data_IF_141755672203
#
_entry.id   IF_141755672203
#
_cell.length_a   1.000
_cell.length_b   1.000
_cell.length_c   1.000
_cell.angle_alpha   90.00
_cell.angle_beta   90.00
_cell.angle_gamma   90.00
#
_symmetry.space_group_name_H-M   'P 1'
#
loop_
_entity.id
_entity.type
_entity.pdbx_description
1 polymer ?
#
# COMPACT_ATOMS: atom_id res chain seq x y z
N UNK A 1 1.57 -25.08 0.24
CA UNK A 1 0.68 -26.28 0.14
C UNK A 1 0.99 -26.70 1.47
N UNK A 2 -0.70 -26.91 2.81
CA UNK A 2 0.49 -27.51 3.71
C UNK A 2 -0.77 -28.85 3.70
N UNK A 3 -0.83 -29.74 3.20
CA UNK A 3 -1.38 -30.96 3.60
C UNK A 3 -1.48 -31.52 4.93
N UNK A 4 -2.62 -30.61 5.89
CA UNK A 4 -3.89 -31.09 7.14
C UNK A 4 -4.37 -32.28 6.65
N UNK A 5 -3.71 -33.50 6.91
CA UNK A 5 -4.55 -34.85 7.18
C UNK A 5 -4.63 -35.06 8.84
N UNK A 6 -5.52 -33.87 9.57
CA UNK A 6 -5.45 -34.53 10.85
C UNK A 6 -7.12 -34.61 11.09
N UNK A 7 -8.13 -35.52 11.68
CA UNK A 7 -9.23 -35.76 11.77
C UNK A 7 -9.78 -34.81 13.22
N UNK A 8 -10.19 -34.42 12.96
CA UNK A 8 -11.59 -33.98 13.64
C UNK A 8 -13.26 -34.33 13.51
N UNK A 9 -13.71 -35.33 13.93
CA UNK A 9 -14.89 -36.10 14.20
C UNK A 9 -15.76 -35.01 13.74
N UNK A 10 -16.04 -35.37 12.30
CA UNK A 10 -17.56 -34.24 11.71
C UNK A 10 -18.63 -35.10 12.60
N UNK A 11 -19.23 -34.00 13.04
CA UNK A 11 -20.72 -34.18 13.43
C UNK A 11 -21.34 -33.76 12.64
N UNK A 12 -22.20 -34.61 11.77
CA UNK A 12 -23.27 -34.55 10.67
C UNK A 12 -24.45 -33.82 11.36
N UNK A 13 -25.02 -33.10 10.84
CA UNK A 13 -26.60 -33.23 10.12
C UNK A 13 -26.91 -31.37 10.04
N UNK A 14 -27.16 -31.29 8.85
CA UNK A 14 -27.81 -30.27 8.32
C UNK A 14 -27.69 -30.77 6.66
N UNK A 15 -28.46 -31.87 6.25
CA UNK A 15 -28.71 -32.01 4.56
C UNK A 15 -30.56 -31.54 4.67
N UNK A 16 -30.51 -30.14 4.58
CA UNK A 16 -31.90 -29.94 4.25
C UNK A 16 -31.52 -28.46 3.69
N UNK A 17 -31.98 -27.99 2.08
CA UNK A 17 -31.85 -26.83 1.38
C UNK A 17 -30.49 -26.55 0.39
N UNK A 18 -30.17 -26.60 -0.38
CA UNK A 18 -29.35 -26.01 -1.71
C UNK A 18 -29.10 -24.85 -1.81
N UNK A 19 -27.96 -24.23 -0.45
CA UNK A 19 -27.65 -23.32 -0.31
C UNK A 19 -26.02 -24.02 0.40
N UNK A 20 -25.17 -23.51 -0.72
CA UNK A 20 -23.75 -23.61 -0.22
C UNK A 20 -23.72 -23.40 1.29
N UNK A 21 -23.61 -23.98 2.28
CA UNK A 21 -23.43 -23.64 3.70
C UNK A 21 -22.07 -23.37 4.04
N UNK A 22 -22.01 -21.93 4.16
CA UNK A 22 -20.89 -21.11 4.93
C UNK A 22 -19.86 -21.84 5.87
N UNK A 23 -18.64 -21.90 5.94
CA UNK A 23 -18.12 -23.11 7.01
C UNK A 23 -17.12 -21.84 7.52
N UNK A 24 -16.70 -21.83 8.43
CA UNK A 24 -15.63 -21.21 9.51
C UNK A 24 -14.69 -21.88 9.56
N UNK A 25 -13.33 -22.32 9.65
CA UNK A 25 -12.30 -23.23 10.14
C UNK A 25 -11.61 -22.07 11.53
N UNK A 26 -12.76 -22.49 12.38
CA UNK A 26 -12.31 -21.96 13.77
C UNK A 26 -12.03 -22.80 15.00
N UNK A 27 -11.78 -22.64 16.15
CA UNK A 27 -12.51 -23.50 17.54
C UNK A 27 -13.87 -23.42 17.86
N UNK A 28 -14.40 -24.68 18.02
CA UNK A 28 -15.58 -24.61 18.21
C UNK A 28 -16.69 -23.91 19.51
N UNK A 29 -15.68 -23.66 20.48
CA UNK A 29 -15.43 -22.70 21.48
C UNK A 29 -16.19 -20.99 20.78
N UNK A 30 -15.24 -20.38 19.91
CA UNK A 30 -15.47 -19.26 18.94
C UNK A 30 -16.29 -19.47 18.46
N UNK A 31 -16.61 -20.25 17.78
CA UNK A 31 -17.89 -19.91 16.87
C UNK A 31 -19.10 -19.96 17.98
N UNK A 32 -19.62 -20.79 18.65
CA UNK A 32 -20.52 -20.91 20.04
C UNK A 32 -20.78 -19.33 20.28
N UNK A 33 -19.57 -18.63 21.06
CA UNK A 33 -19.27 -17.21 21.27
C UNK A 33 -20.22 -16.40 20.15
N UNK A 34 -19.87 -16.65 18.80
CA UNK A 34 -20.55 -15.98 17.99
C UNK A 34 -21.90 -16.09 16.91
N UNK A 35 -22.87 -16.88 17.74
CA UNK A 35 -23.74 -17.52 17.44
C UNK A 35 -23.88 -18.18 16.04
N UNK A 36 -22.15 -19.06 15.99
CA UNK A 36 -22.01 -19.71 14.98
C UNK A 36 -21.85 -18.76 13.25
N UNK A 37 -22.33 -17.45 13.30
CA UNK A 37 -21.53 -16.61 12.22
C UNK A 37 -21.53 -15.56 12.49
N UNK A 38 -19.37 -15.37 12.15
CA UNK A 38 -19.19 -13.76 13.33
C UNK A 38 -19.24 -13.35 12.50
N UNK A 39 -19.64 -13.35 11.21
CA UNK A 39 -19.62 -11.96 9.49
C UNK A 39 -21.09 -11.40 10.13
N UNK A 40 -21.86 -11.86 10.72
CA UNK A 40 -22.95 -10.96 11.90
C UNK A 40 -22.60 -10.13 12.88
N UNK A 41 -22.01 -10.41 13.79
CA UNK A 41 -21.32 -10.47 15.16
C UNK A 41 -20.56 -9.59 15.65
N UNK A 42 -19.17 -9.26 14.39
CA UNK A 42 -17.84 -8.55 14.33
C UNK A 42 -18.19 -7.62 13.63
N UNK A 43 -17.45 -6.07 14.22
CA UNK A 43 -17.47 -4.60 13.87
C UNK A 43 -16.50 -4.83 12.61
N UNK A 44 -15.41 -5.39 13.39
CA UNK A 44 -13.64 -4.94 12.68
C UNK A 44 -13.78 -5.89 11.65
N UNK A 45 -13.51 -5.11 10.29
CA UNK A 45 -13.54 -5.90 9.22
C UNK A 45 -11.91 -6.41 8.71
N UNK A 46 -10.84 -5.94 9.52
CA UNK A 46 -9.77 -6.59 9.61
C UNK A 46 -9.57 -8.05 10.09
N UNK A 47 -10.59 -8.19 11.31
CA UNK A 47 -10.49 -9.61 11.99
C UNK A 47 -11.19 -10.40 11.35
N UNK A 48 -12.48 -10.31 10.48
CA UNK A 48 -13.33 -11.19 9.72
C UNK A 48 -12.24 -11.55 8.30
N UNK A 49 -11.83 -10.30 8.11
CA UNK A 49 -10.87 -11.21 6.63
C UNK A 49 -9.75 -12.29 7.11
N UNK A 50 -8.97 -11.53 7.86
CA UNK A 50 -7.92 -12.13 8.05
C UNK A 50 -7.82 -13.48 9.61
N UNK A 51 -9.08 -13.54 10.42
CA UNK A 51 -9.39 -14.81 10.88
C UNK A 51 -10.98 -15.70 10.82
N UNK A 52 -11.78 -14.63 10.27
CA UNK A 52 -13.03 -15.88 10.47
C UNK A 52 -13.36 -16.02 8.80
N UNK A 53 -12.35 -16.57 7.43
CA UNK A 53 -12.71 -16.49 6.63
C UNK A 53 -14.05 -17.52 5.91
N UNK A 54 -14.92 -17.34 5.26
CA UNK A 54 -16.03 -17.80 4.89
C UNK A 54 -14.90 -18.70 3.83
N UNK A 55 -14.89 -20.50 3.55
CA UNK A 55 -15.13 -22.00 3.26
C UNK A 55 -16.41 -21.96 2.59
N UNK A 56 -16.37 -22.47 1.21
CA UNK A 56 -17.24 -22.90 0.24
C UNK A 56 -16.81 -23.86 0.14
N UNK A 57 -17.48 -24.92 -0.25
CA UNK A 57 -17.24 -26.41 -0.93
C UNK A 57 -17.39 -26.05 -2.41
N UNK A 58 -16.40 -26.54 -3.45
CA UNK A 58 -16.15 -26.52 -4.90
C UNK A 58 -15.94 -27.21 -5.39
N UNK A 59 -16.39 -27.98 -6.17
CA UNK A 59 -15.77 -29.40 -6.83
C UNK A 59 -14.58 -30.20 -6.04
N UNK A 60 -15.18 -30.95 -4.59
CA UNK A 60 -14.52 -31.62 -3.53
C UNK A 60 -13.88 -30.76 -2.57
N UNK A 61 -12.83 -29.41 -3.15
CA UNK A 61 -12.32 -28.95 -2.36
C UNK A 61 -13.45 -27.54 -1.29
N UNK A 62 -12.63 -27.37 -0.02
CA UNK A 62 -12.99 -26.00 0.51
C UNK A 62 -12.09 -24.83 0.11
N UNK A 63 -12.53 -23.85 -0.40
CA UNK A 63 -11.72 -22.76 -0.65
C UNK A 63 -12.62 -21.54 -0.10
N UNK A 64 -11.60 -20.74 0.39
CA UNK A 64 -12.24 -19.09 1.17
C UNK A 64 -12.26 -18.27 0.08
N UNK A 65 -13.65 -17.89 0.02
CA UNK A 65 -14.27 -16.52 -0.84
C UNK A 65 -14.18 -15.54 0.24
N UNK A 66 -13.69 -14.71 -0.36
CA UNK A 66 -13.91 -13.03 0.15
C UNK A 66 -15.59 -12.61 -0.36
N UNK A 67 -15.74 -12.04 0.94
CA UNK A 67 -17.06 -11.48 1.06
C UNK A 67 -16.89 -9.94 1.44
N UNK A 68 -17.54 -8.77 0.68
CA UNK A 68 -17.52 -7.57 1.34
C UNK A 68 -18.45 -7.72 2.78
N UNK A 69 -17.89 -7.60 3.63
CA UNK A 69 -18.15 -7.23 4.86
C UNK A 69 -19.56 -6.58 5.04
N UNK A 70 -20.63 -6.88 5.49
CA UNK A 70 -21.96 -5.98 5.65
C UNK A 70 -21.73 -5.72 7.55
N UNK A 71 -21.22 -5.10 7.77
CA UNK A 71 -20.89 -5.06 9.44
C UNK A 71 -21.50 -3.06 9.56
N UNK A 72 -22.19 -2.97 10.89
CA UNK A 72 -22.18 -2.04 11.26
C UNK A 72 -20.61 -1.41 11.66
N UNK A 73 -20.23 -0.13 11.07
CA UNK A 73 -19.26 0.11 11.30
C UNK A 73 -19.27 1.27 12.45
N UNK A 74 -20.63 1.55 13.09
CA UNK A 74 -20.95 2.48 14.46
C UNK A 74 -19.79 2.48 15.68
N UNK A 75 -19.80 1.74 16.50
CA UNK A 75 -18.52 1.04 17.01
C UNK A 75 -16.85 1.74 16.47
N UNK A 76 -16.73 1.15 15.47
CA UNK A 76 -15.54 1.37 14.56
C UNK A 76 -15.35 2.96 14.12
N UNK A 77 -16.15 3.84 13.52
CA UNK A 77 -16.31 4.53 13.32
C UNK A 77 -16.00 5.94 14.56
N UNK A 78 -16.49 5.42 15.84
CA UNK A 78 -16.24 6.25 17.00
C UNK A 78 -15.13 5.95 17.74
N UNK A 79 -14.64 5.23 17.55
CA UNK A 79 -13.22 4.81 17.48
C UNK A 79 -12.30 5.05 16.96
N UNK A 80 -12.41 5.17 15.54
CA UNK A 80 -11.39 5.97 14.64
C UNK A 80 -11.63 6.98 14.25
N UNK A 81 -12.52 7.89 14.98
CA UNK A 81 -12.92 8.98 14.57
C UNK A 81 -11.68 9.70 16.09
N UNK A 82 -11.75 9.35 17.10
CA UNK A 82 -10.74 9.27 18.93
C UNK A 82 -9.42 9.19 18.06
N UNK A 83 -9.18 8.17 17.25
CA UNK A 83 -7.75 8.01 17.01
C UNK A 83 -7.31 9.14 15.78
N UNK A 84 -7.90 9.06 14.85
CA UNK A 84 -7.60 10.34 13.61
C UNK A 84 -7.11 12.16 14.23
N UNK A 85 -8.48 11.84 15.14
CA UNK A 85 -8.50 13.42 15.99
C UNK A 85 -7.08 13.45 16.56
N UNK A 86 -6.36 12.53 17.73
CA UNK A 86 -5.40 12.13 17.70
C UNK A 86 -4.27 12.44 16.97
N UNK A 87 -3.97 11.71 16.30
CA UNK A 87 -3.12 11.60 15.22
C UNK A 87 -2.74 12.99 14.09
N UNK A 88 -4.04 13.16 13.88
CA UNK A 88 -4.03 14.69 13.29
C UNK A 88 -3.77 15.94 14.41
N UNK A 89 -3.71 15.67 15.53
CA UNK A 89 -3.24 16.56 16.75
C UNK A 89 -1.52 16.34 16.96
N UNK A 90 -0.90 15.08 16.80
CA UNK A 90 0.68 14.73 16.83
C UNK A 90 0.90 15.56 15.54
N UNK A 91 0.30 15.51 14.53
CA UNK A 91 0.99 16.00 13.00
C UNK A 91 0.86 17.58 13.51
N UNK A 92 0.23 18.33 14.35
CA UNK A 92 0.13 19.59 14.66
C UNK A 92 1.33 20.83 13.98
N UNK A 93 2.44 20.64 14.53
CA UNK A 93 3.27 21.40 14.83
C UNK A 93 4.86 20.93 14.38
N UNK A 94 4.70 19.58 13.77
CA UNK A 94 5.74 19.06 13.42
C UNK A 94 5.40 18.76 11.56
N UNK A 95 4.47 18.49 11.02
CA UNK A 95 4.39 17.89 9.79
C UNK A 95 4.03 19.80 8.77
N UNK A 96 4.00 18.97 7.69
CA UNK A 96 3.37 19.42 6.75
C UNK A 96 2.44 18.46 6.17
N UNK A 97 1.01 18.40 6.14
CA UNK A 97 -0.09 17.92 5.88
C UNK A 97 -0.81 18.82 4.88
N UNK A 98 -2.02 17.61 3.98
CA UNK A 98 -3.13 18.05 3.07
C UNK A 98 -3.83 16.50 3.04
N UNK A 99 -4.93 16.96 2.84
CA UNK A 99 -5.80 15.84 1.94
C UNK A 99 -5.75 16.02 0.84
N UNK A 100 -5.78 15.07 0.16
CA UNK A 100 -5.61 14.45 -0.82
C UNK A 100 -6.69 13.33 -1.52
N UNK A 101 -7.41 13.16 -2.65
CA UNK A 101 -8.78 12.58 -3.06
C UNK A 101 -8.12 11.36 -4.08
N UNK A 102 -8.40 10.11 -4.44
CA UNK A 102 -8.10 9.35 -4.64
C UNK A 102 -8.73 9.06 -6.07
N UNK A 103 -8.12 9.36 -7.21
CA UNK A 103 -8.43 9.74 -8.57
C UNK A 103 -9.01 8.18 -9.23
N UNK A 104 -8.76 7.04 -8.85
CA UNK A 104 -8.43 6.09 -9.20
C UNK A 104 -8.89 4.79 -8.01
N UNK A 105 -9.08 3.68 -8.24
CA UNK A 105 -8.78 2.88 -7.35
C UNK A 105 -7.43 2.44 -6.42
N UNK A 106 -7.55 2.41 -5.48
CA UNK A 106 -6.21 1.98 -4.61
C UNK A 106 -6.21 0.64 -3.40
N UNK A 107 -5.18 0.02 -4.25
CA UNK A 107 -4.86 -1.37 -3.61
C UNK A 107 -3.35 -1.30 -3.13
N UNK A 108 -3.45 -1.65 -1.57
CA UNK A 108 -2.25 -1.52 -1.05
C UNK A 108 -2.05 -2.92 -0.44
N UNK A 109 -0.79 -3.75 -0.38
CA UNK A 109 -0.79 -4.80 0.30
C UNK A 109 -1.14 -5.98 -0.71
N UNK A 110 -1.35 -5.78 -1.80
CA UNK A 110 -1.92 -6.78 -2.41
C UNK A 110 -1.48 -7.84 -2.35
N UNK A 111 0.25 -7.98 -2.67
CA UNK A 111 0.89 -9.36 -2.09
C UNK A 111 0.99 -9.41 -0.75
N UNK A 112 0.65 -9.54 0.59
CA UNK A 112 0.76 -9.68 1.98
C UNK A 112 -0.10 -10.93 1.83
N UNK A 113 0.41 -12.09 2.60
CA UNK A 113 -0.31 -13.41 2.43
C UNK A 113 -1.56 -13.39 3.13
N UNK A 114 -2.01 -14.27 2.80
CA UNK A 114 -4.10 -13.90 2.87
C UNK A 114 -4.01 -15.47 2.60
N UNK A 115 -5.00 -15.97 2.92
CA UNK A 115 -6.14 -17.00 2.70
C UNK A 115 -7.06 -17.01 1.61
N UNK A 116 -7.16 -15.52 0.97
CA UNK A 116 -7.65 -15.36 -0.14
C UNK A 116 -6.91 -15.08 -1.59
N UNK A 117 -5.69 -15.30 -1.58
CA UNK A 117 -4.71 -15.07 -2.61
C UNK A 117 -4.08 -13.80 -3.00
N UNK A 118 -5.23 -12.92 -2.45
CA UNK A 118 -5.35 -11.23 -2.48
C UNK A 118 -4.97 -10.81 -1.04
N UNK A 119 -4.43 -9.77 -0.65
CA UNK A 119 -4.76 -8.90 0.08
C UNK A 119 -4.89 -7.61 0.15
N UNK A 120 -5.56 -6.75 1.76
CA UNK A 120 -5.47 -5.34 1.24
C UNK A 120 -5.49 -5.02 2.98
N UNK A 121 -4.54 -4.27 2.88
CA UNK A 121 -3.48 -3.58 3.94
C UNK A 121 -4.66 -2.89 5.30
N UNK A 122 -5.25 -2.97 5.79
CA UNK A 122 -5.96 -2.42 6.74
C UNK A 122 -5.35 -2.29 8.20
N UNK A 123 -6.07 -1.31 8.89
CA UNK A 123 -5.39 -1.37 10.18
C UNK A 123 -6.13 -2.50 10.85
N UNK A 124 -5.32 -2.97 11.96
CA UNK A 124 -5.43 -3.76 12.62
C UNK A 124 -7.14 -3.67 13.75
N UNK A 125 -6.75 -2.91 14.13
CA UNK A 125 -7.89 -2.21 15.51
C UNK A 125 -9.32 -1.39 14.82
N UNK A 126 -9.37 -0.84 13.88
CA UNK A 126 -9.91 0.25 12.54
C UNK A 126 -10.73 -0.74 11.84
N UNK A 127 -10.19 -1.51 11.19
CA UNK A 127 -10.67 -2.11 9.88
C UNK A 127 -10.59 -1.51 8.81
N UNK A 128 -9.68 0.19 8.86
CA UNK A 128 -9.92 1.24 8.04
C UNK A 128 -8.45 0.68 7.14
N UNK A 129 -8.52 1.07 5.55
CA UNK A 129 -7.37 0.50 4.58
C UNK A 129 -6.48 2.36 5.40
N UNK A 130 -5.20 1.86 4.93
CA UNK A 130 -4.20 2.60 5.03
C UNK A 130 -2.91 2.84 4.03
N UNK A 131 -2.19 3.97 4.17
CA UNK A 131 -1.22 3.59 3.52
C UNK A 131 0.08 3.91 3.85
N UNK A 132 0.89 2.95 4.36
CA UNK A 132 2.09 3.21 5.20
C UNK A 132 2.93 3.81 4.58
N UNK A 133 3.38 4.58 5.62
CA UNK A 133 4.72 6.07 5.26
C UNK A 133 6.02 5.34 4.91
N UNK A 134 6.21 4.18 4.93
CA UNK A 134 7.40 3.34 3.72
C UNK A 134 6.82 3.26 2.56
N UNK A 135 5.47 3.09 1.59
CA UNK A 135 5.17 3.07 0.88
C UNK A 135 5.48 4.17 0.07
N UNK A 136 4.93 5.81 0.96
CA UNK A 136 5.06 7.10 0.69
C UNK A 136 6.37 7.22 0.45
N UNK A 137 7.34 6.69 1.45
CA UNK A 137 8.81 7.31 1.07
C UNK A 137 9.34 6.65 0.06
N UNK A 138 8.90 5.28 0.02
CA UNK A 138 9.32 4.64 -1.23
C UNK A 138 9.16 5.12 -2.52
N UNK A 139 7.83 5.46 -2.78
CA UNK A 139 7.05 6.25 -4.14
C UNK A 139 8.29 7.60 -4.73
N UNK A 140 7.91 8.13 -3.31
CA UNK A 140 8.69 9.96 -3.31
C UNK A 140 10.19 9.54 -3.69
N UNK A 141 10.70 8.44 -3.41
CA UNK A 141 12.59 7.96 -2.92
C UNK A 141 12.30 7.59 -4.97
N UNK A 142 11.60 6.87 -4.97
CA UNK A 142 12.09 6.42 -6.70
C UNK A 142 11.65 7.22 -7.72
N UNK A 143 10.55 8.30 -7.44
CA UNK A 143 10.17 9.30 -8.18
C UNK A 143 11.21 10.46 -8.62
N UNK A 144 11.92 10.64 -7.38
CA UNK A 144 13.24 11.41 -7.44
C UNK A 144 14.40 11.16 -8.24
N UNK A 145 14.01 9.93 -8.56
CA UNK A 145 15.65 8.41 -8.95
C UNK A 145 15.42 8.83 -10.27
N UNK A 146 13.72 8.80 -10.71
CA UNK A 146 13.71 9.06 -12.15
C UNK A 146 13.97 9.78 -13.04
N UNK A 147 13.36 11.27 -11.72
CA UNK A 147 13.60 12.59 -12.59
C UNK A 147 15.08 13.01 -12.52
N UNK A 148 15.65 12.19 -11.65
CA UNK A 148 16.99 12.45 -11.58
C UNK A 148 17.79 12.06 -13.07
N UNK A 149 17.64 10.70 -13.28
CA UNK A 149 17.45 10.31 -14.54
C UNK A 149 17.66 10.81 -15.96
N UNK A 150 15.97 10.64 -16.49
CA UNK A 150 15.60 11.58 -16.95
C UNK A 150 16.63 12.66 -17.44
N UNK A 151 17.08 13.42 -16.53
CA UNK A 151 17.39 14.88 -17.02
C UNK A 151 18.90 14.70 -16.94
N UNK A 152 19.51 13.67 -16.39
CA UNK A 152 21.15 13.15 -16.46
C UNK A 152 21.95 12.27 -16.79
N UNK A 153 21.24 11.64 -17.17
CA UNK A 153 21.83 10.05 -17.62
C UNK A 153 22.56 9.81 -18.29
N UNK A 154 22.75 10.85 -19.42
CA UNK A 154 24.36 10.75 -20.10
C UNK A 154 25.24 11.26 -19.48
N UNK A 155 25.13 12.20 -18.10
CA UNK A 155 26.15 12.86 -17.86
C UNK A 155 26.64 11.55 -16.53
N UNK A 156 25.41 10.78 -16.07
CA UNK A 156 25.49 10.04 -15.06
C UNK A 156 26.43 8.88 -15.55
N UNK A 157 26.30 8.18 -17.07
CA UNK A 157 26.55 7.27 -17.43
C UNK A 157 28.24 7.65 -17.75
N UNK A 158 28.56 9.28 -18.38
CA UNK A 158 30.11 9.15 -18.60
C UNK A 158 30.79 9.54 -17.33
N UNK A 159 30.40 9.84 -16.21
CA UNK A 159 31.37 9.92 -15.06
C UNK A 159 31.14 8.71 -14.34
N UNK A 160 30.21 7.92 -14.37
CA UNK A 160 30.00 6.35 -13.53
C UNK A 160 29.88 5.20 -14.55
N UNK A 161 30.51 5.38 -15.35
CA UNK A 161 31.22 4.09 -16.73
C UNK A 161 31.07 2.73 -16.45
N UNK A 162 32.04 2.55 -15.19
CA UNK A 162 32.64 1.36 -15.02
C UNK A 162 31.58 1.01 -13.75
N UNK A 163 30.69 1.68 -12.68
CA UNK A 163 29.72 1.57 -12.41
C UNK A 163 28.49 0.31 -12.81
N UNK A 164 28.29 1.25 -14.10
CA UNK A 164 27.28 0.75 -14.83
C UNK A 164 27.70 -0.25 -15.22
N UNK A 165 28.85 -1.00 -15.76
CA UNK A 165 29.47 -1.90 -16.44
C UNK A 165 29.53 -3.02 -15.44
N UNK A 166 30.04 -2.53 -14.09
CA UNK A 166 29.74 -3.89 -12.77
C UNK A 166 28.48 -3.94 -12.39
N UNK A 167 28.00 -2.89 -12.46
CA UNK A 167 26.40 -3.52 -12.33
C UNK A 167 25.42 -3.89 -13.39
N UNK A 168 26.41 -4.00 -14.13
CA UNK A 168 25.53 -4.16 -15.47
C UNK A 168 24.31 -3.64 -16.18
N UNK A 169 24.18 -2.33 -15.83
CA UNK A 169 23.11 -1.54 -16.35
C UNK A 169 23.09 -0.96 -17.66
N UNK A 170 21.75 -0.94 -18.47
CA UNK A 170 21.99 -0.17 -19.48
C UNK A 170 22.32 0.96 -20.04
N UNK A 171 23.58 1.38 -20.42
CA UNK A 171 23.77 2.79 -20.61
C UNK A 171 22.80 3.77 -21.20
N UNK A 172 21.43 4.06 -20.75
CA UNK A 172 20.33 4.32 -20.63
C UNK A 172 19.45 4.86 -19.42
N UNK A 173 18.34 5.68 -19.71
CA UNK A 173 17.91 6.05 -18.45
C UNK A 173 17.54 5.09 -17.87
N UNK A 174 16.72 4.44 -17.95
CA UNK A 174 16.00 3.22 -16.94
C UNK A 174 17.94 2.18 -16.23
N UNK A 175 18.62 2.29 -16.64
CA UNK A 175 20.00 1.73 -16.07
C UNK A 175 20.67 3.37 -15.20
N UNK A 176 20.34 4.39 -15.61
CA UNK A 176 21.00 5.47 -14.95
C UNK A 176 19.87 5.46 -13.15
N UNK A 177 18.28 4.99 -13.70
CA UNK A 177 17.53 5.04 -12.57
C UNK A 177 18.21 4.10 -11.58
N UNK A 178 18.54 3.15 -12.32
CA UNK A 178 18.98 1.67 -11.81
C UNK A 178 20.55 2.06 -10.83
N UNK A 179 21.23 2.78 -11.13
CA UNK A 179 21.98 3.29 -10.71
C UNK A 179 22.29 4.51 -9.53
N UNK A 180 21.18 5.03 -9.94
CA UNK A 180 21.34 6.23 -8.68
C UNK A 180 20.66 5.16 -7.07
N UNK A 181 19.46 4.73 -7.75
CA UNK A 181 19.21 3.72 -6.51
C UNK A 181 20.21 2.96 -5.75
N UNK A 182 21.21 1.96 -7.12
CA UNK A 182 22.02 1.58 -6.47
C UNK A 182 23.25 2.66 -5.46
N UNK A 183 23.13 3.70 -5.57
CA UNK A 183 24.17 5.21 -5.02
C UNK A 183 23.80 5.57 -3.53
N UNK A 184 22.16 5.24 -3.60
CA UNK A 184 21.66 5.64 -2.29
C UNK A 184 21.56 4.46 -1.37
N UNK A 185 21.55 3.47 -1.79
CA UNK A 185 20.95 2.17 -1.07
C UNK A 185 22.02 1.53 -0.75
N UNK A 186 23.31 1.25 -1.32
CA UNK A 186 24.32 0.37 -1.47
C UNK A 186 25.55 0.90 -1.91
N UNK A 187 26.19 1.92 -2.11
CA UNK A 187 27.29 2.23 -2.69
C UNK A 187 27.14 3.88 -2.18
N UNK A 188 27.96 4.44 -0.98
CA UNK A 188 28.46 5.26 -0.30
C UNK A 188 29.36 6.04 -1.14
N UNK A 189 30.12 5.31 -1.87
CA UNK A 189 31.92 5.89 -2.07
C UNK A 189 30.92 6.80 -3.82
N UNK A 190 30.15 5.97 -4.13
CA UNK A 190 29.16 6.64 -5.56
C UNK A 190 28.36 7.93 -5.18
N UNK A 191 27.44 7.30 -4.17
CA UNK A 191 26.44 8.02 -3.46
C UNK A 191 27.74 10.20 -3.66
N UNK A 192 28.85 9.65 -2.33
CA UNK A 192 29.25 10.88 -2.19
C UNK A 192 30.24 11.63 -3.16
N UNK A 193 30.15 11.27 -4.49
CA UNK A 193 30.36 11.42 -6.21
C UNK A 193 30.03 11.98 -6.23
N UNK A 194 28.25 11.30 -6.48
CA UNK A 194 26.58 11.59 -6.88
C UNK A 194 26.76 13.27 -6.29
N UNK A 195 26.96 13.47 -5.16
CA UNK A 195 26.82 14.66 -4.33
C UNK A 195 27.20 15.52 -4.94
N UNK A 196 28.60 15.20 -4.82
CA UNK A 196 29.26 16.44 -5.67
C UNK A 196 28.92 16.59 -6.79
N UNK A 197 28.82 16.22 -7.63
CA UNK A 197 28.45 16.67 -9.10
C UNK A 197 27.00 17.88 -8.53
N UNK A 198 26.39 18.32 -7.52
CA UNK A 198 25.61 19.36 -7.01
C UNK A 198 24.37 19.20 -8.49
N UNK A 199 24.02 17.62 -8.73
CA UNK A 199 22.49 17.98 -9.17
C UNK A 199 21.37 17.80 -8.73
N UNK A 200 20.77 18.56 -9.61
CA UNK A 200 19.30 18.14 -8.65
C UNK A 200 18.24 18.24 -9.29
N UNK A 201 16.55 17.50 -9.00
CA UNK A 201 15.64 17.18 -9.40
C UNK A 201 15.06 18.56 -9.33
N UNK A 202 14.48 18.82 -10.49
CA UNK A 202 13.04 20.02 -10.46
C UNK A 202 11.53 19.53 -10.55
N UNK A 203 10.86 20.16 -10.06
CA UNK A 203 9.18 19.45 -9.75
C UNK A 203 9.00 20.57 -10.58
N UNK A 204 7.65 20.01 -10.82
CA UNK A 204 6.38 20.41 -12.27
C UNK A 204 6.14 21.90 -11.89
N UNK A 205 6.30 22.50 -10.30
CA UNK A 205 5.83 23.75 -9.58
C UNK A 205 7.22 24.80 -9.53
N UNK A 206 8.29 23.79 -10.31
CA UNK A 206 9.70 24.30 -10.00
C UNK A 206 10.57 24.65 -8.97
N UNK A 207 10.15 23.80 -7.85
CA UNK A 207 10.97 23.33 -6.61
C UNK A 207 11.87 22.40 -7.18
N UNK A 208 13.19 22.79 -6.57
CA UNK A 208 14.11 22.12 -6.88
C UNK A 208 14.81 21.78 -5.91
N UNK A 209 15.03 20.23 -5.83
CA UNK A 209 15.91 19.55 -4.84
C UNK A 209 17.18 18.58 -5.21
N UNK A 210 18.66 19.08 -4.19
CA UNK A 210 19.82 18.84 -4.88
C UNK A 210 20.12 17.49 -4.23
N UNK A 211 20.77 16.62 -4.80
CA UNK A 211 21.24 15.38 -4.52
C UNK A 211 21.44 15.41 -2.82
N UNK A 212 22.11 16.22 -2.61
CA UNK A 212 22.54 16.11 -1.16
C UNK A 212 20.96 16.23 -0.28
N UNK A 213 20.30 17.57 -0.64
CA UNK A 213 18.81 17.53 -0.12
C UNK A 213 17.95 15.98 -0.12
N UNK A 214 17.66 15.15 -1.03
CA UNK A 214 17.52 13.75 -1.58
C UNK A 214 18.04 12.80 -0.44
N UNK A 215 19.43 12.82 0.31
CA UNK A 215 20.25 11.86 0.85
C UNK A 215 19.11 12.82 2.54
N UNK A 216 19.44 14.13 2.88
CA UNK A 216 19.10 14.27 4.16
C UNK A 216 17.41 14.03 4.00
N UNK A 217 16.80 13.96 2.71
CA UNK A 217 15.48 13.48 3.22
C UNK A 217 15.38 12.61 3.38
N UNK A 218 15.72 11.04 2.88
CA UNK A 218 15.48 9.86 2.58
C UNK A 218 16.64 8.81 3.80
N UNK A 219 17.39 9.44 3.71
CA UNK A 219 18.97 8.91 5.08
C UNK A 219 19.55 7.90 3.68
N UNK A 220 20.75 7.31 4.44
CA UNK A 220 21.26 6.37 3.90
C UNK A 220 21.81 5.17 4.93
N UNK A 221 22.48 4.23 4.47
CA UNK A 221 22.52 3.24 5.00
C UNK A 221 23.47 3.19 6.24
N UNK A 222 24.29 4.72 6.63
CA UNK A 222 24.92 5.16 7.37
C UNK A 222 24.21 6.64 8.06
N UNK A 223 23.03 6.95 7.63
CA UNK A 223 22.55 8.01 8.39
C UNK A 223 21.46 7.96 8.53
N UNK A 224 20.92 8.60 9.03
CA UNK A 224 18.83 8.41 9.25
C UNK A 224 18.62 10.18 8.32
N UNK A 225 17.28 9.57 7.59
CA UNK A 225 16.78 10.59 6.73
C UNK A 225 16.02 11.75 8.28
N UNK A 226 16.23 12.83 7.67
CA UNK A 226 15.67 13.96 8.65
C UNK A 226 14.54 14.11 8.19
N UNK A 227 13.82 13.27 7.42
CA UNK A 227 12.17 13.44 7.41
C UNK A 227 11.73 12.14 7.44
N UNK A 228 10.14 12.46 8.15
CA UNK A 228 9.15 11.38 8.27
C UNK A 228 8.25 11.07 7.43
N UNK A 229 8.44 10.11 6.93
CA UNK A 229 6.63 10.18 6.62
C UNK A 229 5.91 9.13 7.06
N UNK A 230 4.61 9.99 7.24
CA UNK A 230 3.81 9.48 8.24
C UNK A 230 2.60 8.94 7.47
N UNK A 231 2.02 7.43 7.93
CA UNK A 231 0.88 6.79 7.89
C UNK A 231 0.06 7.74 6.58
N UNK A 232 -0.39 7.59 5.43
CA UNK A 232 -2.00 8.19 5.28
C UNK A 232 -3.08 7.29 5.37
N UNK A 233 -4.24 8.31 6.11
CA UNK A 233 -5.37 7.79 6.72
C UNK A 233 -6.31 8.38 6.37
N UNK A 234 -7.33 6.98 5.81
CA UNK A 234 -8.57 8.06 5.28
C UNK A 234 -9.05 9.17 6.03
N UNK A 235 -9.09 10.33 5.46
CA UNK A 235 -9.87 11.25 6.90
C UNK A 235 -10.28 12.92 5.35
N UNK A 236 -11.89 12.64 5.61
CA UNK A 236 -12.40 14.27 4.92
C UNK A 236 -11.92 15.71 5.36
N UNK A 237 -10.85 15.67 6.62
CA UNK A 237 -10.96 16.56 7.28
C UNK A 237 -9.03 16.80 7.48
N UNK A 238 -8.62 17.79 7.25
CA UNK A 238 -7.30 18.12 7.58
C UNK A 238 -6.87 18.78 9.03
N UNK A 239 -7.93 19.24 9.79
CA UNK A 239 -7.60 19.35 11.11
C UNK A 239 -8.88 18.96 12.09
N UNK A 240 -8.65 18.93 13.24
CA UNK A 240 -9.51 18.61 14.16
C UNK A 240 -10.78 19.95 14.42
N UNK A 241 -11.76 19.22 14.82
CA UNK A 241 -12.36 18.31 15.05
C UNK A 241 -12.72 17.14 13.61
N UNK A 242 -12.72 15.94 14.49
CA UNK A 242 -12.94 14.75 13.54
C UNK A 242 -14.37 14.25 14.27
N UNK A 243 -15.42 14.61 13.36
CA UNK A 243 -16.39 13.83 14.09
C UNK A 243 -17.02 12.22 13.11
N UNK A 244 -17.70 12.07 13.96
CA UNK A 244 -18.18 10.41 13.37
C UNK A 244 -18.89 10.08 12.21
N UNK A 245 -19.57 10.96 12.35
CA UNK A 245 -20.65 11.84 11.36
C UNK A 245 -20.68 12.24 9.95
N UNK A 246 -18.63 12.46 10.07
CA UNK A 246 -17.80 13.29 8.67
C UNK A 246 -18.06 11.86 7.98
N UNK A 247 -17.09 10.63 9.14
CA UNK A 247 -16.29 9.79 8.63
C UNK A 247 -17.39 8.66 8.12
N UNK A 248 -18.44 8.30 8.66
CA UNK A 248 -19.58 7.28 8.83
C UNK A 248 -19.62 7.05 7.22
N UNK A 249 -20.17 8.16 6.45
CA UNK A 249 -20.65 7.87 5.01
C UNK A 249 -19.80 7.15 4.12
N UNK A 250 -18.49 7.65 3.93
CA UNK A 250 -17.49 7.26 3.62
C UNK A 250 -16.53 5.73 3.76
N UNK A 251 -16.12 6.06 4.95
CA UNK A 251 -16.14 4.33 5.63
C UNK A 251 -17.26 3.63 5.21
N UNK A 252 -18.31 3.56 5.21
CA UNK A 252 -19.54 2.35 5.33
C UNK A 252 -19.15 1.63 3.84
N UNK A 253 -18.67 2.84 2.68
CA UNK A 253 -18.35 2.30 1.65
C UNK A 253 -16.99 2.65 1.25
N UNK A 254 -16.06 1.99 1.44
CA UNK A 254 -14.66 2.95 1.26
C UNK A 254 -13.70 1.63 0.48
N UNK A 255 -14.50 0.29 0.51
CA UNK A 255 -13.96 -0.83 -0.20
C UNK A 255 -14.93 -1.55 -1.35
N UNK A 256 -14.26 -1.82 -2.09
CA UNK A 256 -15.45 -2.38 -3.25
C UNK A 256 -14.23 -3.62 -3.76
N UNK A 257 -14.85 -4.77 -4.18
CA UNK A 257 -14.16 -5.49 -5.13
C UNK A 257 -13.99 -5.18 -6.33
N UNK A 258 -12.74 -5.83 -6.73
CA UNK A 258 -12.16 -5.86 -8.30
C UNK A 258 -11.45 -7.15 -8.79
N UNK A 259 -11.53 -7.29 -10.14
CA UNK A 259 -11.01 -8.93 -10.85
C UNK A 259 -10.35 -8.36 -11.57
N UNK A 260 -9.13 -9.74 -11.32
CA UNK A 260 -7.93 -9.85 -12.24
C UNK A 260 -8.55 -10.98 -12.55
N UNK A 261 -7.98 -11.50 -14.42
CA UNK A 261 -8.13 -11.95 -15.52
C UNK A 261 -6.84 -12.49 -15.58
N UNK A 262 -5.98 -13.19 -14.92
CA UNK A 262 -4.57 -13.84 -15.39
C UNK A 262 -4.94 -14.71 -16.39
N UNK A 263 -4.61 -14.75 -17.64
CA UNK A 263 -4.45 -15.29 -18.96
C UNK A 263 -3.68 -16.21 -18.82
N UNK A 264 -2.63 -16.07 -18.31
CA UNK A 264 -1.36 -17.12 -18.20
C UNK A 264 -1.20 -17.78 -17.28
N UNK A 265 -2.15 -18.43 -15.93
CA UNK A 265 -1.62 -18.95 -14.78
C UNK A 265 -0.85 -19.45 -14.63
N UNK A 266 -1.19 -21.01 -16.08
CA UNK A 266 -0.12 -22.10 -15.84
C UNK A 266 0.67 -21.89 -16.52
N UNK A 267 1.24 -20.75 -17.21
CA UNK A 267 2.93 -20.57 -17.68
C UNK A 267 3.27 -19.83 -16.42
N UNK A 268 3.19 -19.04 -15.67
CA UNK A 268 3.32 -18.68 -14.45
C UNK A 268 3.86 -19.60 -13.02
N UNK A 269 3.39 -20.06 -13.07
CA UNK A 269 2.74 -21.42 -11.81
C UNK A 269 3.37 -23.26 -12.14
N UNK A 270 3.79 -23.26 -13.40
CA UNK A 270 3.98 -24.73 -13.41
C UNK A 270 4.77 -24.49 -15.08
N UNK A 271 5.46 -23.56 -15.46
CA UNK A 271 6.13 -23.57 -16.54
C UNK A 271 5.73 -24.07 -17.36
N UNK A 272 4.49 -24.06 -18.23
CA UNK A 272 3.63 -24.48 -19.75
C UNK A 272 3.73 -23.58 -20.44
N UNK A 273 4.14 -23.71 -21.65
CA UNK A 273 4.43 -22.31 -22.80
C UNK A 273 3.18 -21.57 -22.95
N UNK A 274 3.20 -20.38 -22.82
CA UNK A 274 2.29 -19.64 -22.95
C UNK A 274 1.46 -19.64 -24.76
N UNK A 275 -0.32 -19.67 -24.20
CA UNK A 275 -1.15 -19.86 -24.92
C UNK A 275 -2.21 -19.44 -24.80
N UNK A 276 -2.93 -18.74 -25.87
CA UNK A 276 -4.32 -18.33 -25.82
C UNK A 276 -5.38 -18.96 -25.37
N UNK A 277 -5.01 -20.22 -25.17
CA UNK A 277 -6.12 -20.91 -25.41
C UNK A 277 -6.65 -21.70 -23.39
N UNK A 278 -5.75 -20.76 -22.59
CA UNK A 278 -6.23 -20.72 -21.31
C UNK A 278 -7.70 -19.95 -20.87
N UNK A 279 -8.71 -20.76 -20.49
CA UNK A 279 -9.61 -20.18 -19.69
C UNK A 279 -9.62 -19.16 -18.80
N UNK A 280 -9.80 -17.81 -18.86
CA UNK A 280 -9.37 -16.55 -17.26
C UNK A 280 -10.41 -17.17 -16.33
N UNK A 281 -9.35 -17.29 -15.10
CA UNK A 281 -10.15 -17.64 -14.15
C UNK A 281 -9.88 -16.23 -13.15
N UNK A 282 -11.38 -15.80 -13.03
CA UNK A 282 -11.36 -14.52 -12.37
C UNK A 282 -11.05 -14.88 -11.11
N UNK A 283 -9.88 -13.44 -10.09
CA UNK A 283 -9.44 -13.12 -9.28
C UNK A 283 -10.01 -12.30 -8.34
N UNK A 284 -10.58 -12.52 -7.65
CA UNK A 284 -11.14 -11.30 -6.61
C UNK A 284 -10.48 -10.67 -5.77
N UNK A 285 -10.05 -8.95 -5.66
CA UNK A 285 -9.03 -9.14 -4.61
C UNK A 285 -10.39 -7.65 -4.31
N UNK A 286 -9.86 -6.98 -2.50
CA UNK A 286 -10.63 -6.19 -2.74
C UNK A 286 -9.54 -4.77 -3.30
N UNK A 287 -10.10 -3.54 -3.25
CA UNK A 287 -9.65 -1.98 -3.16
C UNK A 287 -10.29 -0.96 -2.54
N UNK A 288 -9.60 0.10 -2.49
CA UNK A 288 -10.39 1.17 -1.96
C UNK A 288 -11.21 1.96 -3.24
N UNK A 289 -12.14 2.31 -2.86
CA UNK A 289 -12.81 3.63 -4.16
C UNK A 289 -11.89 4.60 -4.50
N UNK A 290 -12.28 4.76 -5.91
CA UNK A 290 -12.09 6.45 -5.94
C UNK A 290 -12.83 7.41 -5.52
N UNK A 291 -11.72 8.41 -5.15
CA UNK A 291 -12.60 9.71 -4.72
C UNK A 291 -13.07 9.52 -3.00
N UNK A 292 -12.05 8.62 -2.52
CA UNK A 292 -11.78 8.76 -0.74
C UNK A 292 -10.94 9.11 -0.77
N UNK A 293 -11.22 10.28 0.53
CA UNK A 293 -10.21 11.16 0.86
C UNK A 293 -9.24 10.95 1.58
N UNK A 294 -7.67 11.27 1.64
CA UNK A 294 -6.92 10.32 2.85
C UNK A 294 -6.16 12.12 2.97
N UNK A 295 -5.63 11.81 4.31
CA UNK A 295 -4.82 12.67 4.99
C UNK A 295 -3.76 12.33 4.72
N UNK A 296 -2.79 13.22 3.92
CA UNK A 296 -0.75 12.83 3.86
C UNK A 296 -0.27 13.82 4.88
N UNK A 297 0.88 13.14 5.13
CA UNK A 297 1.80 14.16 5.89
C UNK A 297 3.24 13.44 6.36
N UNK A 298 3.87 14.71 5.70
CA UNK A 298 5.33 14.54 6.13
C UNK A 298 5.66 15.62 7.50
N UNK A 299 7.24 15.01 8.27
CA UNK A 299 7.46 15.94 9.38
C UNK A 299 8.63 15.79 9.74
N UNK A 300 9.08 16.99 10.12
CA UNK A 300 10.72 16.72 10.96
C UNK A 300 11.25 15.63 11.79
N UNK A 301 12.11 14.80 11.16
CA UNK A 301 12.96 13.68 12.34
C UNK A 301 13.70 14.64 13.21
N UNK A 302 13.91 13.79 14.54
CA UNK A 302 14.48 14.79 15.99
C UNK A 302 15.69 15.01 15.34
N UNK A 303 16.40 14.71 14.07
CA UNK A 303 17.72 15.69 13.63
C UNK A 303 17.16 16.29 12.47
N UNK A 304 16.32 17.05 12.29
CA UNK A 304 15.97 17.98 11.37
C UNK A 304 15.55 19.26 12.32
N UNK A 305 16.18 20.60 11.85
CA UNK A 305 15.65 21.48 12.18
C UNK A 305 15.48 22.74 10.88
N UNK A 306 15.45 21.79 9.72
CA UNK A 306 15.13 22.85 8.45
C UNK A 306 13.77 22.76 8.16
N UNK A 307 13.16 23.52 8.04
CA UNK A 307 11.82 23.75 7.76
C UNK A 307 11.46 23.87 6.62
N UNK A 308 12.09 24.15 5.66
CA UNK A 308 11.85 24.63 3.85
C UNK A 308 12.32 22.82 3.22
N UNK A 309 13.08 22.10 4.06
CA UNK A 309 13.15 20.42 3.63
C UNK A 309 12.38 19.84 4.28
N UNK A 310 11.29 19.68 4.69
CA UNK A 310 10.03 19.46 5.25
C UNK A 310 9.22 20.22 3.48
N UNK A 311 8.99 21.54 3.51
CA UNK A 311 8.21 21.66 2.12
C UNK A 311 8.74 20.85 1.37
N UNK A 312 9.62 20.78 0.86
CA UNK A 312 10.67 20.26 -0.24
C UNK A 312 9.93 18.38 -0.48
N UNK A 313 10.14 17.85 0.84
CA UNK A 313 9.53 16.49 0.72
C UNK A 313 8.40 16.50 0.77
N UNK A 314 7.12 17.63 1.15
CA UNK A 314 5.92 17.32 0.97
C UNK A 314 5.35 17.71 -0.64
N UNK A 315 6.37 18.96 -1.18
CA UNK A 315 5.78 18.20 -3.08
C UNK A 315 6.50 17.63 -3.44
N UNK A 316 7.36 16.86 -3.30
CA UNK A 316 8.17 15.44 -4.09
C UNK A 316 6.95 14.32 -3.68
N UNK A 317 6.57 13.90 -2.22
CA UNK A 317 5.62 13.32 -1.63
C UNK A 317 4.45 13.69 -3.10
N UNK A 318 3.99 14.69 -2.89
CA UNK A 318 2.60 15.16 -3.76
C UNK A 318 2.84 14.99 -5.34
N UNK A 319 3.29 15.63 -5.78
CA UNK A 319 3.79 14.90 -7.03
C UNK A 319 3.88 13.63 -7.77
N UNK A 320 4.84 13.03 -6.74
CA UNK A 320 4.63 11.16 -6.57
C UNK A 320 3.65 10.48 -6.74
N UNK A 321 2.64 10.80 -5.32
CA UNK A 321 1.21 10.55 -5.90
C UNK A 321 0.40 10.76 -7.16
N UNK A 322 0.43 11.89 -7.72
CA UNK A 322 0.20 12.73 -8.77
C UNK A 322 0.22 11.70 -10.36
N UNK A 323 1.72 11.79 -10.14
CA UNK A 323 2.27 11.15 -11.61
C UNK A 323 2.08 9.39 -11.44
N UNK A 324 2.93 8.88 -10.20
CA UNK A 324 3.11 7.20 -10.48
C UNK A 324 2.10 6.91 -9.31
N UNK A 325 1.21 7.40 -8.41
CA UNK A 325 0.58 6.89 -7.65
C UNK A 325 1.20 5.45 -6.87
N UNK A 326 0.20 5.03 -5.71
CA UNK A 326 1.31 4.11 -4.75
C UNK A 326 -0.09 3.23 -4.67
N UNK A 327 0.64 2.10 -4.00
CA UNK A 327 0.26 0.62 -3.77
C UNK A 327 0.39 -0.29 -4.95
N UNK A 328 -0.35 -1.24 -5.38
CA UNK A 328 0.11 -2.28 -6.70
C UNK A 328 -0.98 -1.78 -7.45
N UNK A 329 -0.01 -1.92 -8.87
CA UNK A 329 -0.78 -2.17 -10.40
C UNK A 329 -0.65 -0.36 -10.54
N UNK A 330 0.01 0.07 -9.94
CA UNK A 330 0.27 1.73 -10.54
C UNK A 330 0.14 1.90 -12.18
N UNK A 331 0.98 0.66 -13.03
CA UNK A 331 0.83 0.85 -14.56
C UNK A 331 -0.12 0.68 -14.78
N UNK A 332 -1.36 0.02 -14.17
CA UNK A 332 -2.68 -0.52 -14.90
C UNK A 332 -3.60 1.37 -14.63
N UNK A 333 -2.99 2.49 -14.16
CA UNK A 333 -3.29 3.25 -13.35
C UNK A 333 -4.08 3.00 -11.64
N UNK A 334 -4.02 2.29 -11.13
CA UNK A 334 -4.36 2.39 -9.20
C UNK A 334 -3.68 3.24 -8.60
N UNK A 335 -4.05 3.76 -7.81
CA UNK A 335 -3.55 4.00 -6.51
C UNK A 335 -3.56 5.92 -6.84
N UNK A 336 -3.61 6.34 -7.90
CA UNK A 336 -3.61 7.92 -8.43
C UNK A 336 -4.20 9.16 -7.54
N UNK A 337 -3.11 10.48 -7.39
CA UNK A 337 -4.04 11.23 -6.12
C UNK A 337 -4.14 12.69 -6.77
N UNK A 338 -5.54 13.35 -6.36
CA UNK A 338 -5.62 14.73 -6.95
C UNK A 338 -5.18 15.70 -5.74
#
# INVERSE_FOLDING_TARGET
>A
MANFKRSHKLSGRNHRDGKKVKKFIVPTDTLRALDENPWKNISNVSLLLMKYAPYRLEKDTYKAKPEVPRVSLDEVTEAYSRYLALYIEMLRDISTKAVLRSKSRLVVGLGDESVYETSIRLMRNYGVPYIPGSALKGVAKHYAFELLADVYWGRLVEKFRDEFKKLKLEMDVYGATGFVQNAFERNEGSLKKLERLNLAVTLKDGTRITVAELVDIFGTLGNEGKIVFFDALPSPVKDPPVKSEQLKPFLQNILEFDIMNPHYQPYYQEGEPPGDWYSPVPIFFLTVKKDVPFIFAVGKSKTCDDGKLVEKAWRLLKEALMEHGVGAKTALGYGRFA
#
